data_IF_774771218583
#
_entry.id   IF_774771218583
#
_cell.length_a   1.000
_cell.length_b   1.000
_cell.length_c   1.000
_cell.angle_alpha   90.00
_cell.angle_beta   90.00
_cell.angle_gamma   90.00
#
_symmetry.space_group_name_H-M   'P 1'
#
loop_
_entity.id
_entity.type
_entity.pdbx_description
1 polymer ?
#
# COMPACT_ATOMS: atom_id res chain seq x y z
N UNK A 1 -17.14 43.63 -12.97
CA UNK A 1 -17.03 42.59 -12.24
C UNK A 1 -17.22 41.36 -12.94
N UNK A 2 -16.07 41.01 -13.49
CA UNK A 2 -16.22 39.50 -14.36
C UNK A 2 -16.59 38.22 -13.06
N UNK A 3 -17.69 37.89 -13.92
CA UNK A 3 -18.34 36.11 -13.77
C UNK A 3 -16.87 35.62 -13.41
N UNK A 4 -16.67 35.01 -12.42
CA UNK A 4 -15.49 34.13 -12.13
C UNK A 4 -16.23 32.68 -12.93
N UNK A 5 -15.86 32.10 -14.04
CA UNK A 5 -15.99 30.75 -14.29
C UNK A 5 -15.17 29.96 -14.46
N UNK A 6 -14.86 29.57 -12.87
CA UNK A 6 -14.26 28.14 -12.48
C UNK A 6 -14.95 27.61 -12.65
N UNK A 7 -15.70 27.07 -13.77
CA UNK A 7 -15.77 25.79 -13.77
C UNK A 7 -14.96 24.85 -13.70
N UNK A 8 -14.40 24.74 -12.09
CA UNK A 8 -13.46 23.71 -12.54
C UNK A 8 -14.25 22.71 -13.24
N UNK A 9 -13.25 22.04 -13.71
CA UNK A 9 -13.35 20.66 -14.35
C UNK A 9 -13.08 19.51 -13.10
N UNK A 10 -14.61 19.31 -12.34
CA UNK A 10 -14.59 18.72 -11.58
C UNK A 10 -14.40 17.14 -12.93
N UNK A 11 -13.52 17.01 -13.23
CA UNK A 11 -13.56 15.09 -13.64
C UNK A 11 -14.06 14.44 -12.82
N UNK A 12 -15.35 13.96 -13.03
CA UNK A 12 -16.23 13.03 -12.32
C UNK A 12 -15.43 11.93 -12.82
N UNK A 13 -13.83 11.81 -12.01
CA UNK A 13 -13.39 10.47 -11.45
C UNK A 13 -13.94 9.47 -11.16
N UNK A 14 -15.37 9.05 -11.95
CA UNK A 14 -16.08 7.93 -11.99
C UNK A 14 -14.73 6.87 -12.90
N UNK A 15 -14.90 5.65 -12.38
CA UNK A 15 -13.67 4.72 -12.60
C UNK A 15 -14.06 4.92 -14.41
N UNK A 16 -12.81 5.13 -14.78
CA UNK A 16 -12.91 5.43 -16.17
C UNK A 16 -13.19 3.91 -16.97
N UNK A 17 -13.76 3.70 -17.62
CA UNK A 17 -14.23 2.21 -18.24
C UNK A 17 -13.71 2.21 -19.17
N UNK A 18 -12.75 1.21 -19.85
CA UNK A 18 -12.15 1.20 -20.98
C UNK A 18 -13.05 0.44 -21.79
N UNK A 19 -13.76 1.45 -22.80
CA UNK A 19 -14.11 0.71 -24.27
C UNK A 19 -14.12 0.16 -25.23
N UNK A 20 -14.47 -0.85 -25.81
CA UNK A 20 -13.31 -1.59 -26.62
C UNK A 20 -13.28 -0.83 -28.13
N UNK A 21 -12.02 -0.64 -28.78
CA UNK A 21 -11.98 -0.16 -29.66
C UNK A 21 -13.08 -0.05 -30.90
N UNK A 22 -13.25 0.83 -31.86
CA UNK A 22 -14.18 0.48 -32.97
C UNK A 22 -13.97 -0.33 -33.65
N UNK A 23 -12.08 -1.23 -34.20
CA UNK A 23 -12.52 -1.82 -35.11
C UNK A 23 -12.72 -3.35 -34.43
N UNK A 24 -12.68 -3.82 -33.19
CA UNK A 24 -12.96 -4.98 -32.28
C UNK A 24 -14.62 -4.61 -32.44
N UNK A 25 -15.57 -3.64 -32.37
CA UNK A 25 -16.34 -3.45 -32.84
C UNK A 25 -16.69 -4.09 -34.25
N UNK A 26 -16.01 -3.73 -35.36
CA UNK A 26 -16.52 -4.04 -36.51
C UNK A 26 -16.01 -5.68 -37.00
N UNK A 27 -15.00 -6.20 -36.15
CA UNK A 27 -14.68 -7.47 -35.86
C UNK A 27 -15.76 -8.78 -35.41
N UNK A 28 -16.79 -7.62 -34.41
CA UNK A 28 -17.78 -9.00 -33.96
C UNK A 28 -18.63 -8.61 -35.04
N UNK A 29 -18.87 -8.19 -35.99
CA UNK A 29 -20.20 -7.58 -36.59
C UNK A 29 -19.60 -8.07 -38.35
N UNK A 30 -18.38 -7.77 -38.56
CA UNK A 30 -18.12 -8.28 -39.95
C UNK A 30 -17.43 -9.38 -39.99
N UNK A 31 -17.60 -10.73 -41.29
CA UNK A 31 -17.23 -11.59 -41.40
C UNK A 31 -15.49 -11.34 -42.14
N UNK A 32 -14.70 -11.99 -41.82
CA UNK A 32 -13.21 -11.97 -41.95
C UNK A 32 -13.18 -11.56 -43.27
N UNK A 33 -13.81 -11.89 -44.64
CA UNK A 33 -13.44 -12.09 -46.08
C UNK A 33 -13.86 -10.38 -46.65
N UNK A 34 -14.56 -9.62 -45.22
CA UNK A 34 -15.14 -7.96 -45.71
C UNK A 34 -14.15 -7.18 -44.41
N UNK A 35 -13.38 -7.35 -43.80
CA UNK A 35 -12.58 -7.09 -42.77
C UNK A 35 -11.65 -6.15 -44.13
N UNK A 36 -10.53 -6.65 -44.71
CA UNK A 36 -9.72 -6.25 -45.25
C UNK A 36 -9.78 -4.97 -46.50
N UNK A 37 -11.07 -4.95 -46.70
CA UNK A 37 -12.22 -4.07 -47.89
C UNK A 37 -12.18 -2.86 -46.84
N UNK A 38 -12.91 -3.23 -45.81
CA UNK A 38 -13.19 -2.11 -44.85
C UNK A 38 -12.13 -1.56 -43.91
N UNK A 39 -10.73 -2.17 -43.86
CA UNK A 39 -9.79 -1.20 -43.67
C UNK A 39 -8.87 -0.97 -44.91
N UNK A 40 -8.98 -0.86 -45.84
CA UNK A 40 -8.87 -0.30 -47.11
C UNK A 40 -9.43 1.03 -46.85
N UNK A 41 -10.59 0.87 -47.17
CA UNK A 41 -11.46 1.74 -46.83
C UNK A 41 -11.28 2.97 -46.01
N UNK A 42 -10.96 2.44 -44.81
CA UNK A 42 -10.80 3.73 -43.61
C UNK A 42 -9.51 3.91 -43.32
N UNK A 43 -8.46 3.66 -44.39
CA UNK A 43 -7.10 3.82 -44.42
C UNK A 43 -6.27 2.76 -42.91
N UNK A 44 -5.50 2.17 -43.50
CA UNK A 44 -5.10 0.68 -42.81
C UNK A 44 -4.40 1.76 -41.81
N UNK A 45 -3.32 2.56 -42.01
CA UNK A 45 -2.80 3.11 -41.15
C UNK A 45 -3.17 3.98 -39.95
N UNK A 46 -4.51 4.50 -40.16
CA UNK A 46 -5.25 5.12 -39.41
C UNK A 46 -5.39 4.36 -38.28
N UNK A 47 -6.38 2.93 -38.52
CA UNK A 47 -6.79 1.64 -37.93
C UNK A 47 -5.56 1.40 -37.15
N UNK A 48 -4.41 0.85 -37.64
CA UNK A 48 -3.43 1.24 -36.67
C UNK A 48 -3.28 1.49 -35.71
N UNK A 49 -2.89 2.80 -35.89
CA UNK A 49 -2.67 4.41 -35.52
C UNK A 49 -4.14 4.09 -33.69
N UNK A 50 -5.30 4.12 -33.83
CA UNK A 50 -6.24 4.30 -33.50
C UNK A 50 -6.34 2.54 -32.79
N UNK A 51 -6.03 1.71 -32.86
CA UNK A 51 -5.65 0.31 -32.16
C UNK A 51 -4.39 0.74 -30.93
N UNK A 52 -3.45 1.44 -31.66
CA UNK A 52 -2.41 1.39 -30.60
C UNK A 52 -2.72 2.44 -29.73
N UNK A 53 -3.53 3.58 -29.66
CA UNK A 53 -3.90 4.50 -29.11
C UNK A 53 -4.55 3.75 -28.30
N UNK A 54 -5.45 3.25 -28.46
CA UNK A 54 -6.58 2.15 -27.76
C UNK A 54 -5.98 1.72 -26.43
N UNK A 55 -4.90 1.00 -26.87
CA UNK A 55 -3.81 0.04 -26.09
C UNK A 55 -3.03 0.79 -25.10
N UNK A 56 -2.87 2.04 -25.53
CA UNK A 56 -1.55 3.20 -24.87
C UNK A 56 -3.24 3.58 -23.79
N UNK A 57 -4.21 4.13 -23.62
CA UNK A 57 -4.80 4.32 -23.05
C UNK A 57 -5.22 2.79 -22.06
N UNK A 58 -5.77 2.17 -22.45
CA UNK A 58 -5.81 0.57 -21.21
C UNK A 58 -4.43 0.77 -20.62
N UNK A 59 -3.37 0.44 -20.85
CA UNK A 59 -2.46 0.79 -20.30
C UNK A 59 -2.30 1.78 -18.95
N UNK A 60 -2.67 3.05 -19.47
CA UNK A 60 -2.65 4.48 -18.66
C UNK A 60 -3.64 4.28 -17.78
N UNK A 61 -4.60 3.29 -17.99
CA UNK A 61 -6.09 3.23 -16.98
C UNK A 61 -5.37 2.10 -15.72
N UNK A 62 -4.83 1.16 -16.28
CA UNK A 62 -4.24 -0.34 -15.17
C UNK A 62 -3.12 0.50 -14.26
N UNK A 63 -2.39 1.80 -14.59
CA UNK A 63 -1.29 1.86 -13.85
C UNK A 63 -2.42 3.06 -13.08
N UNK A 64 -3.11 3.56 -13.07
CA UNK A 64 -4.13 5.00 -12.59
C UNK A 64 -4.60 3.88 -11.47
N UNK A 65 -5.11 3.01 -11.75
CA UNK A 65 -6.35 1.70 -11.36
C UNK A 65 -4.82 1.23 -9.87
N UNK A 66 -3.87 0.77 -10.32
CA UNK A 66 -2.83 0.48 -9.07
C UNK A 66 -2.22 1.62 -8.91
N UNK A 67 -1.77 2.75 -8.97
CA UNK A 67 -1.34 4.27 -8.30
C UNK A 67 -2.42 3.81 -6.97
N UNK A 68 -4.12 3.87 -7.50
CA UNK A 68 -5.13 4.27 -6.64
C UNK A 68 -4.95 3.25 -5.84
N UNK A 69 -5.08 1.94 -5.67
CA UNK A 69 -5.00 0.56 -4.41
C UNK A 69 -4.55 1.19 -3.83
N UNK A 70 -2.82 1.02 -4.61
CA UNK A 70 -1.85 1.56 -3.28
C UNK A 70 -2.10 2.86 -2.55
N UNK A 71 -2.11 4.06 -3.01
CA UNK A 71 -2.50 5.38 -1.93
C UNK A 71 -3.17 4.64 -1.27
N UNK A 72 -4.77 4.39 -1.79
CA UNK A 72 -5.51 4.16 -0.76
C UNK A 72 -5.63 3.11 0.37
N UNK A 73 -4.45 2.14 -0.09
CA UNK A 73 -3.89 1.27 0.98
C UNK A 73 -3.17 1.59 1.87
N UNK A 74 -2.10 2.06 1.24
CA UNK A 74 -0.98 3.34 2.54
C UNK A 74 -1.87 4.25 3.31
N UNK A 75 -2.87 4.85 2.98
CA UNK A 75 -4.00 5.96 3.38
C UNK A 75 -4.76 4.99 4.69
N UNK A 76 -5.24 3.98 4.22
CA UNK A 76 -5.91 3.38 5.39
C UNK A 76 -4.73 2.31 6.38
N UNK A 77 -3.59 2.37 6.48
CA UNK A 77 -2.36 1.68 7.03
C UNK A 77 -2.17 2.70 8.21
N UNK A 78 -1.61 4.01 7.15
CA UNK A 78 -1.39 5.46 8.23
C UNK A 78 -2.58 5.43 9.12
N UNK A 79 -3.94 5.41 8.50
CA UNK A 79 -4.98 5.73 9.62
C UNK A 79 -5.29 4.77 10.47
N UNK A 80 -5.00 3.39 10.73
CA UNK A 80 -4.63 2.42 11.28
C UNK A 80 -3.43 2.47 12.66
N UNK A 81 -2.46 3.26 12.10
CA UNK A 81 -1.40 3.27 12.65
C UNK A 81 -1.68 4.47 13.51
N UNK A 82 -2.23 5.74 13.11
CA UNK A 82 -2.58 6.61 13.97
C UNK A 82 -3.55 6.36 15.23
N UNK A 83 -4.94 4.91 14.96
CA UNK A 83 -5.61 5.07 15.61
C UNK A 83 -5.01 4.01 17.03
N UNK A 84 -3.67 2.82 16.91
CA UNK A 84 -3.09 2.29 17.49
C UNK A 84 -2.03 2.71 18.06
N UNK A 85 -1.57 3.83 17.82
CA UNK A 85 -0.72 4.90 18.65
C UNK A 85 -1.68 5.64 19.98
N UNK A 86 -2.81 6.22 19.39
CA UNK A 86 -4.12 6.44 20.14
C UNK A 86 -4.57 5.16 21.23
N UNK A 87 -4.41 3.85 21.41
CA UNK A 87 -4.91 2.81 22.24
C UNK A 87 -3.63 2.79 23.35
N UNK A 88 -3.96 2.50 24.34
CA UNK A 88 -3.19 2.26 25.32
C UNK A 88 -2.75 0.68 25.53
N UNK A 89 -0.87 0.61 25.17
CA UNK A 89 -0.79 -0.85 25.04
C UNK A 89 -1.47 -1.91 25.97
N UNK A 90 -2.05 -3.10 25.41
CA UNK A 90 -2.75 -4.37 25.91
C UNK A 90 -1.84 -4.73 27.28
N UNK A 91 -2.91 -4.34 28.18
CA UNK A 91 -1.86 -5.18 29.89
C UNK A 91 -1.77 -6.30 30.15
N UNK A 92 -1.81 -6.82 29.01
CA UNK A 92 -1.18 -8.44 28.93
C UNK A 92 -0.36 -8.92 27.91
N UNK A 93 -0.11 -7.57 26.32
CA UNK A 93 0.72 -8.58 25.97
C UNK A 93 2.22 -8.58 26.11
N UNK A 94 2.66 -7.57 27.04
CA UNK A 94 4.04 -7.00 27.21
C UNK A 94 4.45 -8.11 28.33
N UNK A 95 3.59 -8.49 29.34
CA UNK A 95 3.76 -9.50 30.61
C UNK A 95 4.15 -11.11 29.77
N UNK A 96 2.76 -11.31 28.69
CA UNK A 96 3.12 -12.53 27.78
C UNK A 96 4.47 -12.54 26.99
N UNK A 97 5.10 -11.74 26.46
CA UNK A 97 5.77 -11.84 25.82
C UNK A 97 7.38 -11.80 26.35
N UNK A 98 7.33 -11.39 27.63
CA UNK A 98 7.98 -11.56 28.98
C UNK A 98 7.90 -12.75 29.22
N UNK A 99 7.08 -13.60 29.67
CA UNK A 99 7.23 -15.23 30.03
C UNK A 99 7.84 -16.20 28.80
N UNK A 100 6.92 -15.50 27.57
CA UNK A 100 7.98 -16.26 26.52
C UNK A 100 9.63 -16.42 26.27
N UNK A 101 9.55 -14.69 26.09
CA UNK A 101 11.23 -14.35 26.63
C UNK A 101 11.81 -15.82 27.25
N UNK A 102 11.35 -15.59 28.62
CA UNK A 102 12.03 -16.14 29.69
C UNK A 102 12.19 -17.61 29.41
N UNK A 103 11.08 -18.53 28.99
CA UNK A 103 10.83 -19.59 28.81
C UNK A 103 11.78 -19.97 27.39
N UNK A 104 11.65 -19.32 26.73
CA UNK A 104 13.03 -19.57 25.55
C UNK A 104 14.27 -19.56 26.31
N UNK A 105 14.88 -18.46 26.72
CA UNK A 105 16.21 -18.41 27.46
C UNK A 105 16.27 -19.82 27.95
N UNK A 106 15.62 -19.92 29.03
CA UNK A 106 15.59 -21.15 29.89
C UNK A 106 15.29 -22.41 29.56
N UNK A 107 14.85 -22.38 28.09
CA UNK A 107 15.10 -23.46 27.40
C UNK A 107 16.75 -23.67 26.41
N UNK A 108 17.02 -22.33 26.35
CA UNK A 108 18.12 -22.58 25.32
C UNK A 108 19.83 -22.67 26.29
N UNK A 109 19.63 -22.20 28.06
CA UNK A 109 20.33 -22.54 28.95
C UNK A 109 19.97 -24.14 29.01
N UNK A 110 19.56 -24.54 29.21
CA UNK A 110 18.95 -25.93 29.15
C UNK A 110 19.61 -26.84 28.28
N UNK A 111 19.85 -26.82 27.13
CA UNK A 111 20.15 -27.62 26.02
C UNK A 111 21.86 -26.90 25.88
N UNK A 112 22.03 -25.42 26.21
CA UNK A 112 23.99 -25.47 26.07
C UNK A 112 23.97 -26.51 27.47
N UNK A 113 23.31 -26.32 28.79
CA UNK A 113 23.94 -27.84 29.88
C UNK A 113 23.92 -28.80 29.42
N UNK A 114 23.26 -29.33 28.55
CA UNK A 114 23.06 -30.44 28.13
C UNK A 114 23.95 -30.80 26.91
N UNK A 115 24.67 -29.68 26.35
CA UNK A 115 26.01 -29.96 25.61
C UNK A 115 27.11 -29.45 26.08
N UNK A 116 27.35 -29.13 27.52
CA UNK A 116 28.35 -28.58 27.94
C UNK A 116 29.21 -27.24 28.10
N UNK A 117 28.35 -26.51 27.75
CA UNK A 117 28.31 -25.23 26.97
C UNK A 117 27.08 -24.30 27.67
N UNK A 118 28.09 -23.71 28.79
CA UNK A 118 27.38 -22.76 29.98
C UNK A 118 26.79 -20.97 29.45
N UNK A 119 26.06 -20.92 29.18
CA UNK A 119 25.25 -19.28 28.74
C UNK A 119 24.99 -18.61 29.98
N UNK A 120 25.61 -17.76 30.43
CA UNK A 120 25.46 -16.59 31.32
C UNK A 120 24.80 -15.34 30.74
N UNK A 121 23.55 -15.24 31.02
CA UNK A 121 23.06 -13.80 30.87
C UNK A 121 22.82 -13.44 32.35
N UNK A 122 23.16 -12.29 32.16
CA UNK A 122 22.61 -11.17 33.01
C UNK A 122 21.63 -10.44 33.40
N UNK A 123 21.38 -10.94 34.31
CA UNK A 123 19.49 -10.16 34.11
C UNK A 123 20.12 -8.34 34.72
N UNK A 124 19.96 -7.70 33.80
CA UNK A 124 20.09 -5.92 33.84
C UNK A 124 18.84 -5.21 33.94
N UNK A 125 18.10 -6.02 35.04
CA UNK A 125 16.97 -5.28 35.34
C UNK A 125 16.70 -3.84 35.34
N UNK A 126 17.83 -3.14 36.34
CA UNK A 126 18.31 -2.14 36.37
C UNK A 126 18.32 -0.99 35.63
N UNK A 127 18.44 -1.68 34.15
CA UNK A 127 19.00 -0.05 33.11
C UNK A 127 17.25 0.64 32.06
N UNK A 128 16.57 -0.51 32.39
CA UNK A 128 15.07 0.02 31.66
C UNK A 128 14.50 0.96 32.76
N UNK A 129 14.34 1.18 33.97
CA UNK A 129 14.03 2.40 34.86
C UNK A 129 14.86 3.61 34.39
N UNK A 130 16.16 3.50 34.09
CA UNK A 130 17.07 5.03 34.21
C UNK A 130 16.17 5.58 32.49
N UNK A 131 16.28 4.87 31.43
CA UNK A 131 15.71 5.27 30.24
C UNK A 131 14.32 5.50 30.22
N UNK A 132 13.39 5.05 31.03
CA UNK A 132 12.49 5.57 31.21
C UNK A 132 12.25 7.09 31.98
N UNK A 133 12.93 7.10 33.18
CA UNK A 133 13.20 8.06 34.07
C UNK A 133 13.56 9.69 32.88
N UNK A 134 14.72 8.89 32.26
CA UNK A 134 15.28 10.23 31.16
C UNK A 134 14.38 10.19 29.87
N UNK A 135 13.67 9.70 29.51
CA UNK A 135 12.11 9.86 28.42
C UNK A 135 11.04 10.87 29.26
N UNK A 136 10.82 10.93 30.74
CA UNK A 136 9.89 11.66 31.53
C UNK A 136 10.61 13.22 31.79
N UNK A 137 11.87 13.06 31.93
CA UNK A 137 12.59 14.41 31.75
C UNK A 137 12.69 15.36 30.84
N UNK A 138 12.71 14.29 29.53
CA UNK A 138 12.77 15.05 28.34
C UNK A 138 11.31 15.52 27.22
N UNK A 139 10.60 15.44 28.25
CA UNK A 139 9.21 15.09 28.12
C UNK A 139 8.19 16.63 28.68
N UNK A 140 9.14 17.15 29.49
CA UNK A 140 8.68 18.34 30.14
C UNK A 140 8.65 19.66 29.48
N UNK A 141 7.76 19.99 28.98
CA UNK A 141 8.06 21.73 28.40
C UNK A 141 8.21 22.60 29.57
N UNK A 142 9.65 22.74 29.91
CA UNK A 142 9.50 24.22 30.87
C UNK A 142 8.50 25.35 30.29
N UNK A 143 7.06 25.22 30.84
CA UNK A 143 6.50 26.49 30.85
C UNK A 143 7.38 27.35 32.23
N UNK A 144 7.96 28.26 31.38
CA UNK A 144 8.43 29.64 32.21
C UNK A 144 9.33 30.35 30.47
#
# INVERSE_FOLDING_TARGET
MCADRSTSMEWRLEAFESRPSLWKFIEEYVPESERIEIKEALGEDLVDETLDLHNEASILLEIWQDYREETEKEEREKALQRHLHRLPEPPMIRENLKKEIKMFVEMLQQKAKKEGRQLLVEEKEGLLGDITFLQVQLMCPIML
#
